data_IF_225706219647
#
_entry.id   IF_225706219647
#
_cell.length_a   1.000
_cell.length_b   1.000
_cell.length_c   1.000
_cell.angle_alpha   90.00
_cell.angle_beta   90.00
_cell.angle_gamma   90.00
#
_symmetry.space_group_name_H-M   'P 1'
#
loop_
_entity.id
_entity.type
_entity.pdbx_description
1 polymer ?
#
# COMPACT_ATOMS: atom_id res chain seq x y z
N UNK A 1 -9.48 -12.30 17.49
CA UNK A 1 -10.22 -12.67 16.47
C UNK A 1 -9.32 -13.02 15.45
N UNK A 2 -9.79 -13.99 14.49
CA UNK A 2 -8.89 -14.72 13.91
C UNK A 2 -8.51 -13.60 12.20
N UNK A 3 -7.70 -13.49 11.79
CA UNK A 3 -7.58 -12.13 10.72
C UNK A 3 -6.80 -13.21 10.06
N UNK A 4 -7.14 -12.93 8.75
CA UNK A 4 -5.86 -12.91 7.69
C UNK A 4 -5.26 -12.17 6.86
N UNK A 5 -4.60 -11.93 6.58
CA UNK A 5 -3.42 -10.75 5.89
C UNK A 5 -2.82 -11.83 4.40
N UNK A 6 -3.62 -10.93 3.42
CA UNK A 6 -3.87 -11.70 1.86
C UNK A 6 -2.79 -10.61 1.83
N UNK A 7 -1.49 -11.53 1.17
CA UNK A 7 -0.27 -10.43 0.55
C UNK A 7 0.78 -10.67 1.50
N UNK A 8 1.70 -11.69 2.01
CA UNK A 8 2.73 -11.71 3.13
C UNK A 8 4.12 -11.40 2.39
N UNK A 9 3.96 -9.86 2.01
CA UNK A 9 5.16 -9.43 1.50
C UNK A 9 6.13 -8.92 2.87
N UNK A 10 6.77 -7.16 2.59
CA UNK A 10 6.91 -6.73 3.80
C UNK A 10 5.95 -6.48 4.36
N UNK A 11 5.26 -5.68 3.81
CA UNK A 11 4.28 -4.85 4.83
C UNK A 11 2.98 -6.03 5.47
N UNK A 12 2.67 -6.79 4.33
CA UNK A 12 1.81 -7.61 4.89
C UNK A 12 2.32 -8.85 6.25
N UNK A 13 3.85 -9.17 5.98
CA UNK A 13 4.27 -9.58 7.08
C UNK A 13 4.51 -8.87 8.61
N UNK A 14 4.98 -7.69 8.39
CA UNK A 14 5.27 -6.60 9.25
C UNK A 14 4.07 -6.62 10.10
N UNK A 15 2.46 -6.52 9.39
CA UNK A 15 1.54 -6.21 9.69
C UNK A 15 0.68 -7.76 10.32
N UNK A 16 0.52 -8.53 9.96
CA UNK A 16 0.58 -9.60 10.17
C UNK A 16 1.55 -10.63 11.53
N UNK A 17 2.58 -10.00 11.53
CA UNK A 17 3.55 -10.11 12.79
C UNK A 17 2.99 -9.32 13.71
N UNK A 18 2.65 -8.01 13.72
CA UNK A 18 2.38 -7.16 15.20
C UNK A 18 0.92 -7.39 15.36
N UNK A 19 0.41 -8.07 14.47
CA UNK A 19 -1.50 -8.37 15.04
C UNK A 19 -1.40 -10.07 15.66
N UNK A 20 -0.39 -10.62 15.42
CA UNK A 20 0.09 -11.63 15.83
C UNK A 20 -0.10 -11.80 17.58
N UNK A 21 0.10 -11.04 18.19
CA UNK A 21 0.72 -10.52 19.34
C UNK A 21 -0.73 -10.59 20.39
N UNK A 22 -1.90 -10.66 19.60
CA UNK A 22 -3.56 -10.48 20.66
C UNK A 22 -4.51 -11.66 19.54
N UNK A 23 -4.21 -11.84 18.70
CA UNK A 23 -5.25 -12.40 17.48
C UNK A 23 -4.66 -13.61 16.75
N UNK A 24 -5.30 -14.39 15.80
CA UNK A 24 -5.23 -15.64 15.33
C UNK A 24 -4.77 -15.08 13.62
N UNK A 25 -3.92 -15.50 13.56
CA UNK A 25 -3.42 -15.05 11.79
C UNK A 25 -3.18 -15.91 11.11
N UNK A 26 -3.72 -16.31 10.40
CA UNK A 26 -3.26 -16.60 8.66
C UNK A 26 -2.63 -15.74 7.77
N UNK A 27 -1.46 -15.87 7.34
CA UNK A 27 -0.64 -14.95 6.20
C UNK A 27 -0.91 -15.85 4.99
N UNK A 28 -1.39 -15.26 3.91
CA UNK A 28 -1.54 -16.02 2.78
C UNK A 28 -0.20 -15.22 1.80
N UNK A 29 0.08 -16.09 1.24
CA UNK A 29 1.07 -15.89 0.19
C UNK A 29 1.84 -16.86 -0.44
N UNK A 30 3.07 -16.23 -1.41
CA UNK A 30 3.45 -17.81 -2.15
C UNK A 30 5.44 -17.45 -1.79
N UNK A 31 6.11 -18.74 -2.24
CA UNK A 31 7.02 -19.02 -2.32
C UNK A 31 8.21 -19.69 -0.99
N UNK A 32 9.09 -19.31 -0.97
CA UNK A 32 9.98 -19.58 0.20
C UNK A 32 9.34 -18.78 1.36
N UNK A 33 9.13 -17.62 1.73
CA UNK A 33 9.26 -16.72 2.26
C UNK A 33 8.13 -17.79 3.21
N UNK A 34 6.35 -18.16 2.57
CA UNK A 34 4.85 -18.72 3.10
C UNK A 34 5.85 -20.15 3.83
N UNK A 35 6.82 -20.99 3.08
CA UNK A 35 7.49 -21.99 3.71
C UNK A 35 8.40 -22.01 4.47
N UNK A 36 9.23 -20.83 4.77
CA UNK A 36 9.92 -20.37 6.10
C UNK A 36 8.80 -19.86 7.48
N UNK A 37 8.13 -19.58 7.06
CA UNK A 37 7.52 -19.02 8.10
C UNK A 37 6.63 -20.00 8.75
N UNK A 38 6.12 -21.05 8.20
CA UNK A 38 5.09 -22.04 8.05
C UNK A 38 6.37 -23.15 9.18
N UNK A 39 7.97 -23.25 8.57
CA UNK A 39 8.39 -24.12 9.42
C UNK A 39 9.26 -23.28 10.81
N UNK A 40 9.57 -22.35 10.69
CA UNK A 40 10.46 -21.47 11.67
C UNK A 40 9.82 -20.33 12.36
N UNK A 41 8.40 -20.03 11.88
CA UNK A 41 7.45 -19.02 12.38
C UNK A 41 8.28 -17.38 11.55
N UNK A 42 7.71 -16.48 11.82
CA UNK A 42 7.44 -14.95 11.51
C UNK A 42 8.62 -14.44 12.20
N UNK A 43 9.87 -13.75 12.12
CA UNK A 43 10.54 -13.03 12.56
C UNK A 43 10.85 -11.48 12.17
N UNK A 44 10.51 -11.31 13.09
CA UNK A 44 10.33 -9.47 12.65
C UNK A 44 11.89 -8.59 13.74
N UNK A 45 12.45 -7.41 12.75
CA UNK A 45 13.44 -7.33 13.54
C UNK A 45 13.67 -5.40 13.44
N UNK A 46 14.62 -4.82 13.92
CA UNK A 46 14.68 -3.78 13.83
C UNK A 46 14.19 -2.87 14.41
N UNK A 47 13.08 -2.01 14.53
CA UNK A 47 12.51 -1.16 15.06
C UNK A 47 11.67 -2.23 16.78
N UNK A 48 11.49 -3.30 15.63
CA UNK A 48 10.20 -4.50 16.62
C UNK A 48 11.48 -5.80 16.46
N UNK A 49 11.35 -6.17 17.80
CA UNK A 49 11.96 -7.35 18.22
C UNK A 49 10.74 -8.37 18.56
N UNK A 50 10.19 -9.04 17.93
CA UNK A 50 9.52 -10.18 17.80
C UNK A 50 9.94 -11.58 16.69
N UNK A 51 9.02 -12.39 17.41
CA UNK A 51 9.07 -13.82 17.00
C UNK A 51 7.29 -14.18 16.74
N UNK A 52 6.84 -14.27 15.85
CA UNK A 52 5.52 -14.99 16.30
C UNK A 52 5.65 -16.36 15.03
N UNK A 53 4.21 -17.37 15.14
CA UNK A 53 4.31 -18.16 14.83
C UNK A 53 2.43 -18.78 14.08
N UNK A 54 2.16 -17.81 12.99
CA UNK A 54 1.25 -17.43 12.52
C UNK A 54 1.24 -18.68 11.64
N UNK A 55 -0.57 -19.25 11.26
CA UNK A 55 -0.82 -19.98 10.18
C UNK A 55 -0.30 -19.45 8.81
N UNK A 56 0.72 -20.04 7.76
CA UNK A 56 1.13 -19.63 7.07
C UNK A 56 0.62 -20.72 5.33
N UNK A 57 -0.21 -20.14 4.37
CA UNK A 57 -0.88 -20.78 3.41
C UNK A 57 -0.68 -19.95 1.85
N UNK A 58 -0.83 -20.56 1.11
CA UNK A 58 -1.15 -20.24 -0.24
C UNK A 58 -2.18 -19.63 -0.77
N UNK A 59 -3.50 -20.31 0.11
CA UNK A 59 -4.69 -19.87 -0.44
C UNK A 59 -5.48 -19.29 1.09
N UNK A 60 -6.23 -18.38 0.51
CA UNK A 60 -7.03 -18.08 2.68
C UNK A 60 -7.75 -19.21 2.74
N UNK A 61 -8.07 -19.49 4.25
CA UNK A 61 -8.99 -20.27 5.08
C UNK A 61 -10.45 -20.30 4.43
N UNK A 62 -11.44 -21.03 4.90
CA UNK A 62 -12.82 -20.65 4.33
C UNK A 62 -13.17 -19.40 5.01
N UNK A 63 -12.79 -18.81 6.52
CA UNK A 63 -13.22 -17.74 6.93
C UNK A 63 -12.71 -16.91 7.41
N UNK A 64 -12.95 -15.61 7.90
CA UNK A 64 -11.97 -15.21 8.65
C UNK A 64 -12.75 -13.68 9.02
N UNK A 65 -12.69 -13.30 10.50
CA UNK A 65 -13.06 -12.10 10.92
C UNK A 65 -12.74 -10.81 10.18
N UNK A 66 -11.49 -10.78 9.76
CA UNK A 66 -11.09 -9.42 9.07
C UNK A 66 -9.80 -10.11 8.21
N UNK A 67 -10.04 -9.57 7.24
CA UNK A 67 -8.98 -9.90 6.12
C UNK A 67 -8.40 -8.79 5.89
N UNK A 68 -6.99 -8.03 6.17
CA UNK A 68 -5.90 -7.43 5.54
C UNK A 68 -5.48 -7.66 4.25
N UNK A 69 -5.92 -6.68 3.68
CA UNK A 69 -4.97 -6.98 1.99
C UNK A 69 -4.08 -6.13 1.67
N UNK A 70 -2.51 -6.68 1.04
CA UNK A 70 -1.46 -6.07 1.08
C UNK A 70 -0.66 -6.64 -0.21
N UNK A 71 -1.27 -6.89 -0.81
CA UNK A 71 -0.56 -7.83 -2.71
C UNK A 71 -0.68 -5.95 -3.09
N UNK A 72 0.29 -6.29 -3.89
CA UNK A 72 0.96 -5.10 -5.52
C UNK A 72 -0.97 -5.10 -5.97
N UNK A 73 -0.83 -3.91 -6.15
CA UNK A 73 -2.28 -3.20 -6.84
C UNK A 73 -2.66 -4.01 -8.31
N UNK A 74 -1.62 -4.50 -9.01
CA UNK A 74 -2.08 -4.97 -10.11
C UNK A 74 -2.21 -6.41 -9.66
N UNK A 75 -2.37 -7.17 -8.85
CA UNK A 75 -2.40 -8.73 -7.99
C UNK A 75 -3.66 -8.65 -7.22
N UNK A 76 -4.74 -6.95 -7.24
CA UNK A 76 -6.16 -7.11 -6.66
C UNK A 76 -6.85 -7.62 -6.55
N UNK A 77 -7.18 -7.43 -8.21
CA UNK A 77 -8.10 -8.34 -8.76
C UNK A 77 -7.91 -10.25 -8.81
N UNK A 78 -6.70 -10.72 -8.57
CA UNK A 78 -6.44 -12.13 -8.35
C UNK A 78 -7.08 -12.36 -7.15
N UNK A 79 -6.09 -11.19 -5.80
CA UNK A 79 -6.86 -11.14 -4.38
C UNK A 79 -8.60 -11.54 -4.47
N UNK A 80 -9.37 -10.22 -5.35
CA UNK A 80 -10.50 -10.22 -5.25
C UNK A 80 -11.17 -11.93 -5.44
N UNK A 81 -11.09 -12.46 -6.31
CA UNK A 81 -11.25 -13.94 -6.88
C UNK A 81 -11.62 -15.03 -5.69
N UNK A 82 -9.73 -14.89 -5.27
CA UNK A 82 -9.33 -15.60 -4.30
C UNK A 82 -10.07 -15.56 -3.22
N UNK A 83 -10.56 -13.92 -2.42
CA UNK A 83 -10.87 -14.00 -1.32
C UNK A 83 -12.63 -14.67 -1.30
N UNK A 84 -13.34 -14.29 -2.86
CA UNK A 84 -14.63 -14.36 -2.98
C UNK A 84 -15.49 -15.81 -3.18
N UNK A 85 -13.92 -16.50 -3.11
CA UNK A 85 -14.13 -18.10 -2.85
C UNK A 85 -14.23 -18.70 -1.40
N UNK A 86 -14.40 -17.52 -0.44
CA UNK A 86 -14.15 -17.87 0.93
C UNK A 86 -15.87 -18.51 1.21
N UNK A 87 -15.86 -19.12 2.02
CA UNK A 87 -17.50 -18.25 2.66
C UNK A 87 -17.92 -17.56 3.50
N UNK A 88 -16.83 -16.92 3.97
CA UNK A 88 -17.23 -15.59 5.34
C UNK A 88 -15.70 -14.81 5.33
N UNK A 89 -15.31 -13.83 4.56
CA UNK A 89 -14.77 -12.62 4.37
C UNK A 89 -14.80 -11.68 5.73
N UNK A 90 -15.72 -11.80 6.75
CA UNK A 90 -16.04 -10.51 7.81
C UNK A 90 -15.85 -9.05 7.27
N UNK A 91 -14.91 -8.74 7.42
CA UNK A 91 -14.61 -7.16 7.35
C UNK A 91 -13.25 -7.66 6.05
N UNK A 92 -13.05 -6.78 5.10
CA UNK A 92 -11.67 -6.29 3.80
C UNK A 92 -11.60 -5.12 4.00
N UNK A 93 -10.24 -5.13 4.41
CA UNK A 93 -8.98 -3.68 4.73
C UNK A 93 -8.19 -3.79 3.80
N UNK A 94 -8.19 -3.10 2.67
CA UNK A 94 -6.89 -2.66 1.73
C UNK A 94 -6.04 -2.07 2.67
N UNK A 95 -4.78 -2.21 2.74
CA UNK A 95 -3.68 -1.13 3.35
C UNK A 95 -2.72 -0.98 2.02
N UNK A 96 -3.27 -1.32 0.98
CA UNK A 96 -2.10 -1.64 -0.52
C UNK A 96 -2.32 0.29 -1.14
N UNK A 97 -1.09 -0.14 -1.71
CA UNK A 97 -0.42 1.61 -2.36
C UNK A 97 -1.52 1.42 -3.21
N UNK A 98 -1.68 3.26 -3.74
CA UNK A 98 -2.24 3.20 -5.15
C UNK A 98 -4.17 3.22 -4.85
N UNK A 99 -4.32 3.73 -5.96
CA UNK A 99 -5.62 3.81 -5.77
C UNK A 99 -6.32 2.58 -6.86
N UNK A 100 -8.23 2.57 -6.53
CA UNK A 100 -8.77 1.65 -7.34
C UNK A 100 -8.78 0.10 -6.65
N UNK A 101 -8.18 -0.19 -5.53
CA UNK A 101 -7.88 -1.23 -5.18
C UNK A 101 -9.21 -1.74 -4.30
N UNK A 102 -10.23 -0.95 -3.50
CA UNK A 102 -11.25 -0.98 -2.49
C UNK A 102 -12.09 -1.08 -3.63
N UNK A 103 -12.46 -0.35 -4.67
CA UNK A 103 -13.32 -0.33 -6.17
C UNK A 103 -13.52 -2.09 -6.39
N UNK A 104 -12.02 -2.33 -6.56
CA UNK A 104 -12.24 -3.66 -7.48
C UNK A 104 -12.68 -4.71 -6.20
N UNK A 105 -12.32 -4.50 -4.89
CA UNK A 105 -12.46 -5.60 -3.84
C UNK A 105 -14.41 -5.41 -3.97
N UNK A 106 -14.89 -4.29 -3.76
CA UNK A 106 -16.06 -4.28 -3.52
C UNK A 106 -17.16 -4.39 -4.61
N UNK A 107 -16.79 -4.55 -5.90
CA UNK A 107 -17.09 -5.60 -6.71
C UNK A 107 -17.19 -6.75 -6.78
N UNK A 108 -16.30 -7.50 -6.10
CA UNK A 108 -16.19 -8.70 -6.59
C UNK A 108 -16.81 -9.12 -5.27
N UNK A 109 -16.71 -8.48 -3.62
CA UNK A 109 -17.22 -9.10 -2.41
C UNK A 109 -18.41 -8.96 -1.79
N UNK A 110 -18.89 -9.45 -1.45
CA UNK A 110 -20.44 -9.10 -0.53
C UNK A 110 -20.32 -8.49 0.31
N UNK A 111 -18.46 -8.80 1.51
CA UNK A 111 -18.67 -7.94 2.55
C UNK A 111 -17.73 -6.86 2.31
N UNK A 112 -18.10 -6.01 4.10
CA UNK A 112 -17.67 -4.48 3.79
C UNK A 112 -16.33 -4.42 3.23
N UNK A 113 -16.24 -3.33 2.70
CA UNK A 113 -14.40 -3.15 2.34
C UNK A 113 -14.31 -1.81 2.97
N UNK A 114 -12.98 -1.55 3.53
CA UNK A 114 -12.45 -0.49 4.15
C UNK A 114 -11.19 -0.34 3.33
N UNK A 115 -11.30 1.15 3.49
CA UNK A 115 -9.48 2.11 2.92
C UNK A 115 -9.05 2.23 4.19
N UNK A 116 -7.50 1.44 3.78
CA UNK A 116 -6.41 2.17 5.18
C UNK A 116 -4.98 2.29 4.36
N UNK A 117 -4.87 3.61 5.26
CA UNK A 117 -3.73 3.70 4.78
C UNK A 117 -2.51 3.62 5.93
N UNK A 118 -1.13 3.42 5.54
CA UNK A 118 -0.04 2.99 6.73
C UNK A 118 1.46 3.70 6.14
N UNK A 119 2.30 3.97 7.13
CA UNK A 119 3.51 4.81 7.05
C UNK A 119 4.48 3.98 7.80
N UNK A 120 3.81 2.58 8.04
CA UNK A 120 5.42 1.85 8.13
C UNK A 120 6.36 1.17 7.05
N UNK A 121 7.39 1.46 7.26
CA UNK A 121 8.63 1.13 6.97
C UNK A 121 9.04 -0.78 7.10
N UNK A 122 8.85 -1.03 5.87
CA UNK A 122 8.45 -3.26 5.45
C UNK A 122 9.65 -3.04 4.94
N UNK A 123 10.40 -3.99 5.37
CA UNK A 123 11.82 -4.46 4.49
C UNK A 123 11.91 -6.10 4.34
N UNK A 124 11.80 -7.24 3.55
CA UNK A 124 11.78 -8.82 3.44
C UNK A 124 13.20 -8.78 3.76
N UNK A 125 14.05 -9.05 4.18
CA UNK A 125 15.79 -9.07 4.40
C UNK A 125 15.96 -10.68 4.28
N UNK A 126 14.68 -11.91 4.34
CA UNK A 126 15.20 -13.21 3.73
C UNK A 126 13.63 -14.17 3.90
N UNK A 127 13.38 -15.07 3.66
CA UNK A 127 12.68 -16.35 3.76
C UNK A 127 12.05 -16.16 5.46
N UNK A 128 11.26 -15.89 5.84
CA UNK A 128 10.45 -15.77 7.38
C UNK A 128 10.85 -14.11 8.00
N UNK A 129 11.74 -13.83 7.46
CA UNK A 129 12.53 -12.38 8.23
C UNK A 129 12.03 -11.00 7.31
N UNK A 130 11.18 -10.15 8.43
CA UNK A 130 10.81 -8.72 8.33
C UNK A 130 11.87 -7.81 8.60
N UNK A 131 12.26 -6.60 8.38
CA UNK A 131 12.83 -5.68 9.21
C UNK A 131 11.79 -4.80 9.09
N UNK A 132 11.51 -3.94 9.93
CA UNK A 132 11.03 -2.81 10.69
C UNK A 132 11.79 -1.75 10.88
N UNK A 133 11.66 -0.92 9.93
CA UNK A 133 12.11 0.25 9.90
C UNK A 133 11.77 1.48 10.26
N UNK A 134 10.46 1.27 10.34
CA UNK A 134 9.85 2.10 10.95
C UNK A 134 8.58 1.99 11.66
N UNK A 135 8.05 2.08 13.10
CA UNK A 135 6.55 1.98 13.68
C UNK A 135 6.09 3.00 13.07
N UNK A 136 4.79 2.44 12.29
CA UNK A 136 3.76 4.31 11.87
C UNK A 136 2.79 3.90 12.41
N UNK A 137 1.69 4.41 11.78
CA UNK A 137 -0.03 4.37 12.03
C UNK A 137 -0.54 3.89 10.96
N UNK A 138 -1.74 3.50 11.33
CA UNK A 138 -2.90 2.42 10.56
C UNK A 138 -4.21 3.87 10.63
N UNK A 139 -3.98 4.30 9.34
CA UNK A 139 -5.50 5.35 9.34
C UNK A 139 -6.71 4.36 8.39
N UNK A 140 -7.74 4.25 9.01
CA UNK A 140 -8.41 3.63 8.03
C UNK A 140 -9.90 3.65 8.35
N UNK A 141 -10.98 3.41 7.27
CA UNK A 141 -12.40 3.80 7.20
C UNK A 141 -13.14 3.41 6.00
N UNK A 142 -14.41 3.70 5.52
CA UNK A 142 -15.16 3.76 4.76
C UNK A 142 -14.27 4.75 3.64
N UNK A 143 -13.98 3.82 2.45
CA UNK A 143 -13.23 4.22 1.11
C UNK A 143 -14.60 5.65 0.71
N UNK A 144 -15.40 5.93 0.72
CA UNK A 144 -16.46 6.78 1.01
C UNK A 144 -16.45 7.99 1.43
N UNK A 145 -15.83 7.67 2.89
CA UNK A 145 -16.06 8.46 3.98
C UNK A 145 -17.54 8.44 5.11
N UNK A 146 -17.20 8.72 6.18
CA UNK A 146 -18.28 8.45 7.10
C UNK A 146 -18.17 7.60 8.00
N UNK A 147 -19.16 6.77 8.62
CA UNK A 147 -18.84 6.69 10.49
C UNK A 147 -19.21 4.75 9.43
N UNK A 148 -18.57 3.93 10.39
CA UNK A 148 -18.15 3.02 10.27
C UNK A 148 -18.49 1.45 11.26
N UNK A 149 -19.38 1.00 12.33
CA UNK A 149 -19.11 -0.02 13.03
C UNK A 149 -18.19 -1.06 12.35
N UNK A 150 -17.61 -1.38 11.08
CA UNK A 150 -16.69 -2.06 10.84
C UNK A 150 -15.45 -1.81 10.64
N UNK A 151 -15.17 -0.64 10.31
CA UNK A 151 -14.12 0.56 10.80
C UNK A 151 -13.49 0.36 12.24
N UNK A 152 -14.90 0.90 12.97
CA UNK A 152 -14.63 0.57 14.36
C UNK A 152 -14.04 -0.57 14.98
N UNK A 153 -14.76 -1.59 14.49
CA UNK A 153 -14.30 -3.24 15.23
C UNK A 153 -12.76 -3.19 14.46
N UNK A 154 -12.31 -3.02 13.02
CA UNK A 154 -11.15 -3.50 12.66
C UNK A 154 -9.97 -2.86 13.56
N UNK A 155 -10.11 -0.95 13.45
CA UNK A 155 -9.90 0.01 14.18
C UNK A 155 -9.32 -0.68 15.71
N UNK A 156 -10.12 -1.12 16.38
CA UNK A 156 -10.45 -1.83 17.56
C UNK A 156 -9.07 -3.09 18.05
N UNK A 157 -9.05 -4.11 16.43
CA UNK A 157 -8.49 -5.11 16.61
C UNK A 157 -6.62 -4.52 16.59
N UNK A 158 -6.41 -3.45 15.50
CA UNK A 158 -5.46 -3.11 15.81
C UNK A 158 -4.53 -2.23 16.79
N UNK A 159 -5.25 -1.69 17.80
CA UNK A 159 -5.24 -1.18 18.58
C UNK A 159 -5.01 -2.48 20.06
N UNK A 160 -5.60 -3.16 19.98
CA UNK A 160 -5.55 -4.13 21.18
C UNK A 160 -3.99 -4.96 20.77
N UNK A 161 -3.47 -5.11 19.59
CA UNK A 161 -2.57 -5.51 19.39
C UNK A 161 -1.21 -4.63 19.59
N UNK A 162 -1.65 -3.64 20.13
CA UNK A 162 -0.61 -2.03 20.10
C UNK A 162 0.03 -1.56 18.87
N UNK A 163 -0.85 -1.44 18.06
CA UNK A 163 -0.91 -0.54 16.84
C UNK A 163 -1.66 0.53 16.95
N UNK A 164 -0.72 1.70 16.84
CA UNK A 164 -1.34 3.05 16.27
C UNK A 164 -2.62 3.19 15.44
N UNK A 165 -4.19 3.10 15.45
CA UNK A 165 -5.12 2.60 14.80
C UNK A 165 -6.09 4.14 15.43
N UNK A 166 -5.99 5.08 13.89
CA UNK A 166 -6.97 6.41 13.79
C UNK A 166 -8.34 5.76 12.98
N UNK A 167 -9.48 5.32 12.93
CA UNK A 167 -10.70 5.24 12.50
C UNK A 167 -11.04 6.22 11.59
N UNK A 168 -10.97 7.16 10.53
CA UNK A 168 -11.17 8.61 9.87
C UNK A 168 -12.21 7.81 9.01
N UNK A 169 -13.28 8.92 8.85
CA UNK A 169 -14.64 9.57 8.48
C UNK A 169 -14.15 9.85 7.10
N UNK A 170 -12.86 10.85 6.56
CA UNK A 170 -12.71 11.58 5.55
C UNK A 170 -11.72 10.54 4.64
N UNK A 171 -11.75 9.24 5.12
CA UNK A 171 -11.21 8.40 4.06
C UNK A 171 -10.72 8.98 2.70
N UNK A 172 -11.62 9.70 1.77
CA UNK A 172 -11.45 9.75 0.26
C UNK A 172 -10.01 10.71 0.00
N UNK A 173 -10.31 12.02 1.44
CA UNK A 173 -9.23 13.42 0.78
C UNK A 173 -8.03 12.52 1.56
N UNK A 174 -7.80 11.60 2.51
CA UNK A 174 -6.38 10.91 3.02
C UNK A 174 -5.90 9.79 1.95
N UNK A 175 -6.56 9.01 0.95
CA UNK A 175 -6.10 8.66 -0.03
C UNK A 175 -5.81 9.44 -1.26
N UNK A 176 -6.46 10.57 -1.38
CA UNK A 176 -6.12 11.44 -2.62
C UNK A 176 -4.55 12.26 -1.71
N UNK A 177 -4.51 12.59 -0.93
CA UNK A 177 -3.33 13.25 -0.62
C UNK A 177 -2.14 12.38 -0.44
N UNK A 178 -2.32 11.04 -0.16
CA UNK A 178 -1.24 9.90 0.07
C UNK A 178 -1.42 9.68 -1.07
N UNK A 179 -2.31 9.79 -2.38
CA UNK A 179 -1.78 9.31 -3.88
C UNK A 179 -0.55 10.79 -4.52
N UNK A 180 -1.19 11.87 -3.86
CA UNK A 180 -0.59 13.38 -4.19
C UNK A 180 0.95 13.21 -4.03
N UNK A 181 1.76 12.63 -2.88
CA UNK A 181 2.64 12.24 -2.01
C UNK A 181 3.31 11.03 -3.36
N UNK A 182 2.78 10.41 -3.31
CA UNK A 182 3.62 8.98 -4.16
C UNK A 182 3.42 9.58 -5.57
N UNK A 183 2.76 10.21 -6.08
CA UNK A 183 2.59 10.56 -7.64
C UNK A 183 4.03 11.43 -7.52
N UNK A 184 4.32 12.37 -6.63
CA UNK A 184 5.25 13.27 -6.69
C UNK A 184 6.80 12.59 -6.51
N UNK A 185 6.71 11.56 -5.35
CA UNK A 185 7.83 10.95 -4.83
C UNK A 185 8.29 9.79 -5.76
N UNK A 186 7.78 8.57 -6.00
CA UNK A 186 7.79 7.36 -6.06
C UNK A 186 8.47 7.35 -7.75
N UNK A 187 7.81 7.63 -8.73
CA UNK A 187 8.31 7.55 -9.78
C UNK A 187 9.41 8.95 -10.51
N UNK A 188 9.67 9.80 -9.71
CA UNK A 188 10.34 10.60 -9.87
C UNK A 188 11.87 9.99 -9.16
N UNK A 189 12.24 9.37 -8.35
CA UNK A 189 13.06 8.77 -7.07
C UNK A 189 13.79 7.36 -7.79
N UNK A 190 12.29 6.42 -8.08
CA UNK A 190 12.90 5.58 -9.64
C UNK A 190 13.65 5.73 -11.04
N UNK A 191 12.71 7.01 -11.61
CA UNK A 191 14.08 6.98 -12.93
C UNK A 191 14.90 7.60 -12.46
N UNK A 192 14.97 8.47 -11.41
CA UNK A 192 16.34 9.66 -10.96
C UNK A 192 17.48 8.39 -10.45
N UNK A 193 16.85 7.44 -9.60
CA UNK A 193 17.67 6.71 -9.06
C UNK A 193 18.43 7.49 -7.25
N UNK A 194 17.16 8.03 -6.89
CA UNK A 194 17.87 9.11 -5.63
C UNK A 194 16.54 8.59 -4.77
N UNK A 195 17.35 9.09 -3.73
CA UNK A 195 16.57 8.95 -1.97
C UNK A 195 15.48 10.37 -2.17
N UNK A 196 14.41 9.91 -1.25
CA UNK A 196 13.41 10.82 -0.84
C UNK A 196 13.20 12.24 -1.31
N UNK A 197 14.47 12.72 -0.61
CA UNK A 197 15.07 14.32 -0.16
C UNK A 197 15.24 14.77 -1.39
N UNK A 198 15.87 14.03 -2.25
CA UNK A 198 15.83 14.48 -3.81
C UNK A 198 14.90 15.13 -4.53
N UNK A 199 13.76 15.02 -4.49
CA UNK A 199 12.60 15.88 -4.58
C UNK A 199 12.19 17.22 -4.61
N UNK A 200 12.71 17.56 -3.29
CA UNK A 200 13.11 18.69 -3.00
C UNK A 200 13.61 19.86 -3.52
N UNK A 201 14.55 19.44 -3.93
CA UNK A 201 15.70 19.84 -4.83
C UNK A 201 15.48 20.44 -6.41
N UNK A 202 15.77 21.24 -7.29
CA UNK A 202 16.07 21.25 -8.67
C UNK A 202 17.28 20.37 -9.41
N UNK A 203 16.59 19.60 -10.21
CA UNK A 203 15.68 20.04 -11.46
C UNK A 203 14.37 18.98 -10.90
N UNK A 204 14.44 18.20 -10.00
CA UNK A 204 13.14 17.27 -9.73
C UNK A 204 12.38 17.55 -8.96
N UNK A 205 12.83 19.23 -7.91
CA UNK A 205 11.69 20.09 -7.39
C UNK A 205 10.21 19.95 -8.15
N UNK A 206 9.91 20.16 -9.23
CA UNK A 206 9.49 21.24 -10.45
C UNK A 206 8.65 20.11 -10.74
N UNK A 207 9.67 18.55 -11.00
CA UNK A 207 8.59 17.89 -11.46
C UNK A 207 7.47 17.01 -10.48
N UNK A 208 8.20 17.35 -9.28
CA UNK A 208 7.37 16.21 -7.99
C UNK A 208 6.32 17.42 -7.67
N UNK A 209 6.38 18.50 -8.20
CA UNK A 209 5.23 19.47 -7.43
C UNK A 209 4.21 19.74 -8.31
N UNK A 210 5.03 19.65 -10.00
CA UNK A 210 3.88 19.25 -11.23
C UNK A 210 2.77 18.25 -10.93
N UNK A 211 3.28 16.96 -10.20
CA UNK A 211 2.87 15.79 -10.31
C UNK A 211 1.54 15.82 -8.67
N UNK A 212 1.89 16.27 -7.76
CA UNK A 212 1.03 16.33 -7.41
C UNK A 212 0.03 17.32 -7.13
N UNK A 213 0.34 18.80 -7.69
CA UNK A 213 -0.65 20.24 -8.49
C UNK A 213 -1.62 18.81 -9.42
N UNK A 214 -1.42 18.21 -10.45
CA UNK A 214 -2.27 17.71 -11.17
C UNK A 214 -3.14 16.59 -10.32
N UNK A 215 -2.49 15.67 -9.79
CA UNK A 215 -3.15 15.02 -8.77
C UNK A 215 -4.27 15.28 -7.53
N UNK A 216 -4.04 16.50 -7.31
CA UNK A 216 -4.88 17.88 -6.79
C UNK A 216 -6.07 17.82 -7.45
N UNK A 217 -5.87 17.98 -8.71
CA UNK A 217 -7.16 18.56 -9.83
C UNK A 217 -7.93 17.37 -10.31
N UNK A 218 -7.34 16.25 -10.12
CA UNK A 218 -8.40 14.92 -10.07
C UNK A 218 -8.83 14.46 -8.76
N UNK A 219 -8.72 14.87 -8.20
CA UNK A 219 -8.93 15.10 -6.83
C UNK A 219 -10.90 15.70 -6.71
N UNK A 220 -10.61 17.16 -7.08
CA UNK A 220 -11.73 18.19 -6.87
C UNK A 220 -12.23 17.03 -8.17
N UNK A 221 -11.93 17.11 -9.53
CA UNK A 221 -12.67 16.44 -10.71
C UNK A 221 -13.19 15.21 -9.88
N UNK A 222 -12.90 14.64 -9.09
CA UNK A 222 -13.63 13.30 -8.20
C UNK A 222 -14.55 13.69 -7.16
N UNK A 223 -14.73 14.80 -6.97
CA UNK A 223 -15.64 15.73 -5.52
C UNK A 223 -14.94 15.87 -4.29
N UNK A 224 -13.21 15.68 -4.44
CA UNK A 224 -12.45 15.57 -3.03
C UNK A 224 -11.52 16.65 -2.66
N UNK A 225 -12.29 17.65 -2.05
CA UNK A 225 -11.99 19.07 -1.68
C UNK A 225 -9.81 18.32 -1.22
N UNK A 226 -9.12 19.02 -2.34
CA UNK A 226 -7.79 18.93 -2.14
C UNK A 226 -7.08 19.85 -2.60
N UNK A 227 -6.87 21.28 -2.25
CA UNK A 227 -5.94 22.15 -2.50
C UNK A 227 -4.66 21.93 -2.83
N UNK A 228 -4.44 22.18 -4.36
CA UNK A 228 -2.80 22.02 -5.10
C UNK A 228 -1.74 22.25 -4.58
N UNK A 229 -1.43 23.40 -3.62
CA UNK A 229 -0.82 23.92 -2.25
C UNK A 229 -0.56 22.70 -1.22
N UNK A 230 -1.58 22.25 -0.87
CA UNK A 230 -1.72 21.45 -0.27
C UNK A 230 -1.16 19.91 -0.41
N UNK A 231 -1.47 19.59 -1.17
CA UNK A 231 -0.55 18.33 -1.94
C UNK A 231 0.69 18.45 -2.07
N UNK A 232 1.20 19.81 -2.19
CA UNK A 232 2.58 19.88 -2.64
C UNK A 232 3.02 19.89 -1.23
N UNK A 233 2.96 20.77 -0.03
CA UNK A 233 3.15 20.86 1.15
C UNK A 233 3.12 19.36 2.14
N UNK A 234 2.16 18.47 1.58
CA UNK A 234 1.87 17.26 2.12
C UNK A 234 3.26 16.48 1.38
N UNK A 235 3.32 16.26 0.17
CA UNK A 235 4.45 15.79 -0.70
C UNK A 235 5.38 16.22 -0.36
N UNK A 236 5.68 17.23 0.35
CA UNK A 236 7.07 17.65 0.43
C UNK A 236 7.37 17.82 2.19
N UNK A 237 6.60 17.25 2.73
CA UNK A 237 6.67 17.11 4.29
C UNK A 237 6.95 16.01 4.20
N UNK A 238 6.70 14.72 3.67
CA UNK A 238 7.14 13.32 3.72
C UNK A 238 8.55 13.26 2.79
N UNK A 239 8.98 13.97 1.66
CA UNK A 239 9.87 14.16 1.49
C UNK A 239 10.85 14.29 2.24
N UNK A 240 10.43 15.21 3.22
CA UNK A 240 11.49 15.65 4.23
C UNK A 240 11.42 15.29 5.07
N UNK A 241 10.30 14.27 5.76
CA UNK A 241 10.64 13.30 6.94
C UNK A 241 11.22 12.24 6.75
N UNK A 242 11.42 11.56 5.35
CA UNK A 242 11.88 10.50 4.62
C UNK A 242 13.10 10.79 3.99
N UNK A 243 13.97 11.61 3.61
CA UNK A 243 14.70 12.65 2.80
C UNK A 243 15.93 11.05 2.47
N UNK A 244 16.33 10.50 3.43
CA UNK A 244 17.47 9.60 3.64
C UNK A 244 16.64 8.32 2.65
N UNK A 245 15.03 7.94 2.90
CA UNK A 245 14.73 6.65 2.70
C UNK A 245 14.55 6.58 1.15
N UNK A 246 14.66 5.22 0.49
CA UNK A 246 14.46 4.89 -0.67
C UNK A 246 12.84 4.32 -0.97
N UNK A 247 12.25 5.45 -1.77
CA UNK A 247 10.46 4.69 -2.27
C UNK A 247 10.78 3.85 -2.49
N UNK A 248 9.37 3.09 -2.37
CA UNK A 248 8.96 1.52 -2.25
C UNK A 248 9.02 1.15 -4.02
N UNK A 249 8.29 1.96 -4.89
CA UNK A 249 8.78 2.04 -6.41
C UNK A 249 10.38 2.03 -6.54
N UNK A 250 11.68 2.82 -6.50
CA UNK A 250 12.70 2.22 -6.55
C UNK A 250 13.34 1.25 -6.14
N UNK A 251 12.91 0.55 -4.88
CA UNK A 251 13.52 -0.59 -4.55
C UNK A 251 12.83 -1.79 -5.76
N UNK A 252 11.25 -1.38 -6.19
CA UNK A 252 11.11 -2.20 -7.49
C UNK A 252 11.84 -2.21 -8.42
N UNK A 253 11.77 -1.28 -9.32
CA UNK A 253 13.01 -0.70 -10.73
C UNK A 253 14.26 -1.34 -10.03
N UNK A 254 15.16 -1.35 -8.69
CA UNK A 254 16.37 -2.05 -8.95
C UNK A 254 16.42 -3.47 -8.44
N UNK A 255 15.14 -3.77 -8.15
CA UNK A 255 14.93 -5.41 -7.94
C UNK A 255 14.51 -6.15 -8.78
N UNK A 256 13.89 -5.41 -10.20
CA UNK A 256 13.90 -6.29 -11.57
C UNK A 256 12.10 -5.97 -11.46
N UNK A 257 11.14 -5.59 -10.58
CA UNK A 257 10.35 -5.68 -10.04
C UNK A 257 8.72 -5.38 -11.14
N UNK A 258 7.50 -6.08 -11.43
CA UNK A 258 6.52 -4.76 -11.45
C UNK A 258 6.20 -3.73 -10.97
N UNK A 259 6.14 -2.57 -10.80
CA UNK A 259 5.77 -1.46 -10.06
C UNK A 259 4.25 -1.47 -9.48
N UNK A 260 3.76 -0.29 -9.09
CA UNK A 260 2.35 0.36 -9.25
C UNK A 260 1.86 1.51 -9.66
N UNK A 261 3.30 1.96 -10.41
CA UNK A 261 2.55 3.19 -11.34
C UNK A 261 1.16 3.33 -11.61
N UNK A 262 0.54 2.26 -12.46
CA UNK A 262 -0.52 2.35 -13.10
C UNK A 262 -1.76 2.77 -11.83
N UNK A 263 -1.52 1.55 -10.73
CA UNK A 263 -2.45 2.07 -9.55
C UNK A 263 -2.20 3.67 -8.81
N UNK A 264 -1.04 4.21 -9.37
CA UNK A 264 -0.35 5.97 -8.65
C UNK A 264 -0.71 7.00 -10.15
N UNK A 265 0.22 7.03 -10.46
CA UNK A 265 -0.29 8.34 -11.73
C UNK A 265 -0.71 7.44 -12.87
N UNK A 266 -0.77 6.41 -13.18
CA UNK A 266 -1.65 5.59 -14.05
C UNK A 266 -3.29 6.03 -13.57
N UNK A 267 -3.64 6.01 -12.57
CA UNK A 267 -5.07 6.30 -11.28
C UNK A 267 -5.68 7.99 -11.62
N UNK A 268 -4.10 8.67 -11.57
CA UNK A 268 -4.28 10.10 -11.45
C UNK A 268 -5.00 10.53 -13.39
N UNK A 269 -4.20 9.76 -14.03
CA UNK A 269 -4.35 10.21 -15.64
C UNK A 269 -5.92 9.61 -16.17
N UNK A 270 -6.25 8.18 -15.29
CA UNK A 270 -7.58 7.63 -15.91
C UNK A 270 -8.62 9.11 -14.82
N UNK A 271 -8.49 9.21 -14.37
CA UNK A 271 -9.57 10.35 -13.74
C UNK A 271 -9.49 11.56 -13.30
N UNK A 272 -8.54 11.95 -13.97
CA UNK A 272 -8.34 13.37 -14.41
C UNK A 272 -9.46 14.00 -15.75
N UNK A 273 -9.98 15.22 -15.58
CA UNK A 273 -10.87 15.85 -16.18
C UNK A 273 -10.15 16.52 -17.51
N UNK A 274 -9.22 17.18 -16.90
CA UNK A 274 -8.02 17.80 -17.53
C UNK A 274 -6.97 17.82 -17.80
N UNK A 275 -5.97 17.94 -18.61
CA UNK A 275 -4.95 17.43 -18.80
C UNK A 275 -3.65 17.11 -17.87
N UNK A 276 -3.31 16.08 -17.69
CA UNK A 276 -2.36 15.69 -16.24
C UNK A 276 -0.81 15.75 -17.18
N UNK A 277 -0.02 16.40 -17.73
CA UNK A 277 1.10 15.68 -18.57
C UNK A 277 2.48 15.08 -17.51
N UNK A 278 2.37 15.61 -16.51
CA UNK A 278 3.41 15.62 -15.69
C UNK A 278 3.26 13.62 -15.36
N UNK A 279 2.19 13.97 -14.12
CA UNK A 279 1.68 12.32 -14.26
C UNK A 279 1.66 11.17 -15.37
N UNK A 280 1.27 12.01 -16.23
CA UNK A 280 0.77 10.71 -18.03
C UNK A 280 2.13 10.99 -18.66
N UNK A 281 3.42 11.82 -18.24
CA UNK A 281 4.67 11.56 -18.73
C UNK A 281 5.33 10.35 -17.77
N UNK A 282 5.24 10.53 -15.82
CA UNK A 282 5.58 9.70 -15.18
C UNK A 282 4.91 7.92 -15.03
N UNK A 283 4.10 8.34 -15.54
CA UNK A 283 3.36 6.62 -15.76
C UNK A 283 3.96 6.32 -17.07
N UNK A 284 4.34 6.94 -18.32
CA UNK A 284 4.49 6.44 -19.53
C UNK A 284 6.37 6.25 -19.39
N UNK A 285 7.18 6.62 -18.89
CA UNK A 285 8.27 6.03 -18.40
C UNK A 285 8.81 5.27 -17.90
N UNK A 286 8.04 4.94 -16.71
CA UNK A 286 8.29 3.49 -15.90
C UNK A 286 7.64 2.39 -16.31
N UNK A 287 6.13 2.97 -17.24
CA UNK A 287 5.41 1.35 -18.10
C UNK A 287 6.38 0.92 -18.98
N UNK A 288 7.33 2.13 -19.58
CA UNK A 288 8.46 1.97 -20.82
C UNK A 288 9.26 0.58 -20.27
N UNK A 289 9.97 1.57 -18.75
CA UNK A 289 11.02 0.61 -18.50
C UNK A 289 10.36 -0.63 -17.92
N UNK A 290 9.21 -0.79 -17.49
CA UNK A 290 8.77 -2.41 -17.21
C UNK A 290 8.46 -3.23 -18.81
N UNK A 291 8.14 -2.28 -19.46
CA UNK A 291 8.11 -3.29 -20.95
C UNK A 291 9.09 -3.63 -21.17
N UNK A 292 10.71 -3.26 -21.08
CA UNK A 292 11.66 -3.24 -21.19
C UNK A 292 12.74 -4.33 -20.53
N UNK A 293 12.09 -4.43 -19.00
CA UNK A 293 12.71 -5.65 -18.23
C UNK A 293 11.63 -6.80 -18.80
N UNK A 294 10.58 -6.41 -19.47
CA UNK A 294 9.96 -8.16 -19.39
C UNK A 294 10.13 -8.51 -21.18
N UNK A 295 11.05 -7.67 -21.48
CA UNK A 295 11.54 -8.34 -22.94
C UNK A 295 12.32 -9.88 -23.36
N UNK A 296 11.96 -10.40 -24.28
CA UNK A 296 13.23 -11.57 -24.61
C UNK A 296 14.33 -11.30 -24.39
N UNK A 297 15.02 -11.63 -23.44
CA UNK A 297 16.20 -11.71 -23.45
C UNK A 297 17.12 -11.98 -22.07
N UNK A 298 16.99 -11.88 -21.47
CA UNK A 298 17.32 -11.65 -19.90
C UNK A 298 16.90 -12.44 -18.83
N UNK A 299 17.29 -13.78 -19.56
CA UNK A 299 17.74 -15.22 -18.77
C UNK A 299 18.66 -15.23 -17.59
#
# INVERSE_FOLDING_TARGET
MHVVVFGAGSLGSLVGGLLGRTHEITLVGRGEHVRAVRADGLRLTGAVDLTVYPEARTEPPASANLVVVTVKAFDTPAAADALAAMDEAGVVLSLQNGMGNEETLAAALPSPVLAGTTDFGAERTGPGVVRCNGVGEVVLGPPEGGESPAADRAGGAFREAGIDATVAADMPRRLWTKLAVNAGINPVTALARVDNGAVLEEPLAGIARGAARETAAAATAAGVDLGPEEAVAAMEGVARETADNVSSMRQDVEAGRPTEVDAINGYVVERAEEPVPVNRTLAALVGGWEAGEAGPGRD
#
